data_IF_875512745476
#
_entry.id   IF_875512745476
#
_cell.length_a   1.000
_cell.length_b   1.000
_cell.length_c   1.000
_cell.angle_alpha   90.00
_cell.angle_beta   90.00
_cell.angle_gamma   90.00
#
_symmetry.space_group_name_H-M   'P 1'
#
loop_
_entity.id
_entity.type
_entity.pdbx_description
1 polymer ?
#
# COMPACT_ATOMS: atom_id res chain seq x y z
N UNK A 1 33.21 -13.16 21.48
CA UNK A 1 31.51 -13.47 21.81
C UNK A 1 31.98 -13.27 23.33
N UNK A 2 31.16 -11.73 23.92
CA UNK A 2 31.48 -12.28 25.56
C UNK A 2 30.96 -13.48 26.54
N UNK A 3 30.34 -14.10 25.47
CA UNK A 3 28.80 -14.96 26.19
C UNK A 3 28.33 -14.38 27.12
N UNK A 4 27.82 -13.80 27.25
CA UNK A 4 26.83 -12.88 28.26
C UNK A 4 26.49 -11.57 27.79
N UNK A 5 25.05 -11.11 27.82
CA UNK A 5 24.34 -9.65 27.42
C UNK A 5 24.91 -8.48 28.15
N UNK A 6 25.41 -7.65 27.34
CA UNK A 6 25.84 -6.83 27.42
C UNK A 6 24.98 -5.14 27.46
N UNK A 7 25.20 -4.29 28.27
CA UNK A 7 24.54 -2.68 28.08
C UNK A 7 25.59 -2.05 27.65
N UNK A 8 25.30 -1.23 26.66
CA UNK A 8 25.91 -0.45 25.63
C UNK A 8 25.69 0.63 25.76
N UNK A 9 25.40 1.71 26.81
CA UNK A 9 25.15 3.60 26.65
C UNK A 9 26.14 4.09 25.63
N UNK A 10 25.41 5.16 25.10
CA UNK A 10 26.09 5.79 24.57
C UNK A 10 27.59 7.02 25.19
N UNK A 11 27.94 6.08 26.17
CA UNK A 11 29.56 6.97 27.02
C UNK A 11 29.24 8.22 27.20
N UNK A 12 28.26 9.00 27.03
CA UNK A 12 28.23 10.47 27.88
C UNK A 12 27.24 10.49 28.92
N UNK A 13 27.90 11.78 29.44
CA UNK A 13 26.63 11.98 30.75
C UNK A 13 25.11 12.59 30.35
N UNK A 14 24.34 12.53 30.78
CA UNK A 14 23.03 12.91 30.46
C UNK A 14 22.52 14.18 29.81
N UNK A 15 22.79 14.13 28.40
CA UNK A 15 22.56 15.99 27.95
C UNK A 15 23.89 16.18 27.33
N UNK A 16 25.12 15.43 27.80
CA UNK A 16 26.17 16.10 26.75
C UNK A 16 25.93 15.20 25.47
N UNK A 17 26.90 15.55 24.61
CA UNK A 17 26.90 15.08 23.40
C UNK A 17 27.95 13.45 23.53
N UNK A 18 26.87 12.58 22.77
CA UNK A 18 27.94 11.29 22.33
C UNK A 18 28.97 11.39 21.69
N UNK A 19 30.31 10.71 22.42
CA UNK A 19 31.82 10.72 22.24
C UNK A 19 31.90 9.76 20.65
N UNK A 20 32.52 10.41 19.78
CA UNK A 20 32.67 9.61 18.74
C UNK A 20 34.25 9.11 18.44
N UNK A 21 35.10 9.21 19.45
CA UNK A 21 36.65 8.88 19.46
C UNK A 21 36.85 8.40 21.07
N UNK A 22 37.84 6.98 21.53
CA UNK A 22 38.45 6.76 22.77
C UNK A 22 38.76 8.05 23.86
N UNK A 23 39.05 9.43 23.23
CA UNK A 23 39.63 10.64 23.66
C UNK A 23 38.33 11.44 23.98
N UNK A 24 37.33 10.88 23.46
CA UNK A 24 36.04 12.11 23.85
C UNK A 24 35.39 11.02 25.28
N UNK A 25 35.59 9.88 25.10
CA UNK A 25 35.26 8.94 26.39
C UNK A 25 35.54 9.32 27.18
N UNK A 26 37.09 9.64 27.50
CA UNK A 26 37.83 9.50 28.15
C UNK A 26 38.10 10.93 28.93
N UNK A 27 37.20 11.68 28.13
CA UNK A 27 37.44 13.41 28.55
C UNK A 27 35.93 13.76 29.50
N UNK A 28 35.21 12.46 29.28
CA UNK A 28 33.75 12.26 30.34
C UNK A 28 34.09 11.59 31.80
N UNK A 29 34.72 10.58 31.35
CA UNK A 29 34.58 9.48 32.53
C UNK A 29 36.03 8.62 32.89
N UNK A 30 37.40 9.66 32.23
CA UNK A 30 38.64 9.01 33.29
C UNK A 30 38.89 9.42 34.52
N UNK A 31 39.49 8.23 34.82
CA UNK A 31 39.35 7.90 36.43
C UNK A 31 38.05 7.22 36.58
N UNK A 32 37.07 7.16 36.05
CA UNK A 32 35.31 6.68 37.11
C UNK A 32 34.98 5.23 35.68
N UNK A 33 36.08 4.62 35.08
CA UNK A 33 35.90 3.62 34.53
C UNK A 33 36.98 2.66 34.37
N UNK A 34 36.61 1.77 34.45
CA UNK A 34 37.57 0.49 34.48
C UNK A 34 38.64 0.70 33.30
N UNK A 35 38.20 0.84 31.65
CA UNK A 35 38.58 0.66 30.21
C UNK A 35 38.06 0.89 29.44
N UNK A 36 38.82 1.51 28.20
CA UNK A 36 38.39 2.10 27.00
C UNK A 36 39.07 1.25 26.19
N UNK A 37 37.81 0.42 24.95
CA UNK A 37 38.82 -0.08 24.19
C UNK A 37 38.89 0.59 22.92
N UNK A 38 39.65 1.20 22.25
CA UNK A 38 39.80 1.78 21.28
C UNK A 38 39.46 1.50 19.83
N UNK A 39 38.60 1.43 19.05
CA UNK A 39 38.35 0.95 17.88
C UNK A 39 38.13 1.50 16.66
N UNK A 40 39.00 3.02 17.20
CA UNK A 40 38.75 4.22 16.37
C UNK A 40 37.87 4.94 16.11
N UNK A 41 37.62 6.05 15.51
CA UNK A 41 36.66 7.05 15.29
C UNK A 41 35.74 6.00 14.76
N UNK A 42 33.75 6.33 15.27
CA UNK A 42 32.93 6.07 15.19
C UNK A 42 32.36 6.57 13.64
N UNK A 43 31.94 5.65 12.87
CA UNK A 43 31.75 5.98 11.66
C UNK A 43 30.83 6.26 11.10
N UNK A 44 29.49 6.41 11.98
CA UNK A 44 28.31 7.01 12.00
C UNK A 44 28.27 8.07 12.72
N UNK A 45 28.90 8.29 13.95
CA UNK A 45 29.04 9.12 14.76
C UNK A 45 27.47 10.37 15.22
N UNK A 46 26.37 9.12 15.33
CA UNK A 46 25.05 9.92 15.35
C UNK A 46 24.45 9.23 16.26
N UNK A 47 23.48 9.42 17.18
CA UNK A 47 22.89 8.80 17.44
C UNK A 47 21.64 7.44 17.12
N UNK A 48 21.10 7.11 17.74
CA UNK A 48 20.22 6.11 17.60
C UNK A 48 19.19 6.49 17.51
N UNK A 49 17.90 6.10 16.36
CA UNK A 49 17.15 6.72 15.95
C UNK A 49 16.03 6.17 17.45
N UNK A 50 15.04 6.63 18.11
CA UNK A 50 14.32 5.93 18.85
C UNK A 50 12.66 5.76 18.55
N UNK A 51 12.25 4.93 18.64
CA UNK A 51 10.81 4.78 18.31
C UNK A 51 10.00 4.54 19.68
N UNK A 52 8.71 5.06 19.58
CA UNK A 52 7.71 4.26 20.50
C UNK A 52 6.67 3.45 19.34
N UNK A 53 6.86 1.91 20.33
CA UNK A 53 5.85 1.05 19.26
C UNK A 53 4.86 0.80 20.87
N UNK A 54 5.06 1.20 21.81
CA UNK A 54 4.27 0.60 23.08
C UNK A 54 2.56 1.55 23.16
N UNK A 55 2.52 2.79 22.48
CA UNK A 55 1.36 3.79 21.89
C UNK A 55 1.53 4.14 20.69
N UNK A 56 -0.20 3.75 20.52
CA UNK A 56 -0.39 4.22 19.10
C UNK A 56 -0.77 5.90 18.62
N UNK A 57 -1.14 6.64 17.67
CA UNK A 57 0.12 6.18 16.48
C UNK A 57 1.28 5.91 17.36
N UNK A 58 2.44 5.21 16.67
CA UNK A 58 3.66 5.16 16.32
C UNK A 58 4.71 5.96 16.28
N UNK A 59 5.52 6.73 17.17
CA UNK A 59 6.11 8.17 16.64
C UNK A 59 7.23 8.09 17.55
N UNK A 60 8.18 8.97 16.69
CA UNK A 60 9.70 8.87 17.05
C UNK A 60 10.01 10.10 18.25
N UNK A 61 11.05 9.18 18.89
CA UNK A 61 10.81 9.93 20.26
C UNK A 61 11.90 10.59 20.12
N UNK A 62 13.13 10.24 19.19
CA UNK A 62 14.62 10.78 19.35
C UNK A 62 14.65 10.79 17.74
N UNK A 63 15.20 11.98 16.88
CA UNK A 63 15.46 11.60 15.67
C UNK A 63 17.08 11.27 15.58
N UNK A 64 17.60 10.13 15.02
CA UNK A 64 18.70 9.73 15.08
C UNK A 64 19.57 9.70 13.60
N UNK A 65 20.37 8.56 13.67
CA UNK A 65 20.86 7.97 12.23
C UNK A 65 19.74 7.21 11.14
N UNK A 66 18.89 6.90 11.56
CA UNK A 66 17.99 6.56 10.60
C UNK A 66 16.90 7.99 10.66
N UNK A 67 16.22 8.07 9.36
CA UNK A 67 15.56 8.86 8.86
C UNK A 67 14.01 8.91 9.36
N UNK A 68 13.32 9.50 9.83
CA UNK A 68 12.26 9.05 9.59
C UNK A 68 11.20 8.37 8.60
N UNK A 69 11.46 8.87 7.59
CA UNK A 69 11.06 7.98 6.01
C UNK A 69 11.28 6.92 5.88
N UNK A 70 12.82 6.53 6.69
CA UNK A 70 13.30 4.93 6.45
C UNK A 70 12.89 3.95 7.80
N UNK A 71 12.65 4.75 8.78
CA UNK A 71 11.19 4.17 9.99
C UNK A 71 10.25 3.72 9.81
N UNK A 72 9.42 4.67 9.04
CA UNK A 72 8.35 4.37 8.50
C UNK A 72 7.57 3.81 7.48
N UNK A 73 8.52 3.58 6.35
CA UNK A 73 8.84 2.59 5.40
C UNK A 73 9.21 1.07 5.48
N UNK A 74 10.02 0.91 7.04
CA UNK A 74 9.44 -0.39 7.09
C UNK A 74 8.50 -0.87 8.23
N UNK A 75 8.07 0.04 9.08
CA UNK A 75 7.00 0.16 9.50
C UNK A 75 5.51 -0.37 8.46
N UNK A 76 5.55 0.37 7.20
CA UNK A 76 4.81 0.28 6.14
C UNK A 76 5.10 -1.61 5.58
N UNK A 77 6.30 -2.14 5.40
CA UNK A 77 6.98 -2.99 4.94
C UNK A 77 6.04 -4.05 5.93
N UNK A 78 5.70 -4.23 7.24
CA UNK A 78 5.40 -4.90 8.08
C UNK A 78 4.17 -5.41 8.12
N UNK A 79 2.93 -4.61 7.11
CA UNK A 79 1.93 -4.51 7.02
C UNK A 79 1.53 -5.90 5.93
N UNK A 80 1.15 -6.73 6.46
CA UNK A 80 0.81 -7.38 5.44
C UNK A 80 -0.34 -7.48 4.32
N UNK A 81 0.36 -7.35 2.95
CA UNK A 81 -0.74 -6.38 1.88
C UNK A 81 -1.10 -7.94 0.88
N UNK A 82 -2.23 -7.80 0.94
CA UNK A 82 -3.25 -8.74 -0.26
C UNK A 82 -3.76 -7.60 -1.30
N UNK A 83 -3.40 -8.53 -2.76
CA UNK A 83 -4.04 -7.60 -3.95
C UNK A 83 -5.22 -8.63 -4.37
N UNK A 84 -6.69 -7.75 -4.28
CA UNK A 84 -7.46 -8.34 -4.70
C UNK A 84 -8.39 -7.88 -6.22
N UNK A 85 -8.31 -8.70 -7.07
CA UNK A 85 -8.50 -8.33 -8.49
C UNK A 85 -9.88 -9.03 -9.13
N UNK A 86 -10.50 -9.00 -10.03
CA UNK A 86 -11.25 -10.03 -10.61
C UNK A 86 -12.41 -9.37 -11.23
N UNK A 87 -13.37 -9.23 -12.20
CA UNK A 87 -14.29 -8.82 -13.63
C UNK A 87 -15.50 -8.07 -12.55
N UNK A 88 -15.73 -7.36 -13.10
CA UNK A 88 -17.41 -7.06 -12.92
C UNK A 88 -18.83 -8.34 -12.42
N UNK A 89 -19.22 -8.21 -11.14
CA UNK A 89 -20.19 -8.81 -10.88
C UNK A 89 -19.03 -10.12 -10.07
N UNK A 90 -17.88 -10.22 -10.07
CA UNK A 90 -17.62 -11.41 -9.56
C UNK A 90 -17.54 -11.92 -8.11
N UNK A 91 -17.90 -11.11 -7.04
CA UNK A 91 -17.73 -10.91 -6.16
C UNK A 91 -17.07 -10.27 -4.95
N UNK A 92 -16.21 -9.33 -5.96
CA UNK A 92 -15.09 -8.68 -4.97
C UNK A 92 -15.31 -8.22 -3.58
N UNK A 93 -16.53 -7.60 -3.70
CA UNK A 93 -17.04 -6.66 -2.53
C UNK A 93 -17.24 -7.74 -1.18
N UNK A 94 -18.05 -8.76 -1.54
CA UNK A 94 -17.48 -9.60 -0.52
C UNK A 94 -16.55 -10.38 0.15
N UNK A 95 -15.14 -10.20 -0.67
CA UNK A 95 -14.26 -10.63 -0.21
C UNK A 95 -13.58 -9.95 0.38
N UNK A 96 -13.73 -8.48 0.61
CA UNK A 96 -12.87 -7.04 0.81
C UNK A 96 -13.90 -6.87 2.34
N UNK A 97 -15.03 -7.24 2.55
CA UNK A 97 -15.74 -7.07 3.47
C UNK A 97 -15.55 -8.39 4.47
N UNK A 98 -15.16 -9.60 4.05
CA UNK A 98 -14.35 -10.37 4.91
C UNK A 98 -13.06 -10.06 5.09
N UNK A 99 -12.12 -9.34 4.58
CA UNK A 99 -11.06 -8.45 5.11
C UNK A 99 -11.13 -7.61 5.76
N UNK A 100 -12.09 -6.95 5.87
CA UNK A 100 -12.69 -5.73 6.47
C UNK A 100 -12.62 -6.23 7.85
N UNK A 101 -13.72 -7.78 8.16
CA UNK A 101 -14.11 -7.80 9.66
C UNK A 101 -13.39 -8.95 9.94
N UNK A 102 -12.08 -9.13 9.66
CA UNK A 102 -10.46 -9.77 10.06
C UNK A 102 -9.84 -8.29 10.04
N UNK A 103 -9.78 -7.01 10.28
CA UNK A 103 -9.32 -5.77 10.73
C UNK A 103 -8.55 -5.67 9.38
N UNK A 104 -8.54 -5.56 8.68
CA UNK A 104 -7.54 -5.32 7.25
C UNK A 104 -8.16 -3.93 6.86
N UNK A 105 -7.28 -2.88 6.03
CA UNK A 105 -7.30 -1.53 5.33
C UNK A 105 -7.27 -2.15 4.19
N UNK A 106 -8.74 -1.86 3.82
CA UNK A 106 -9.42 -1.94 2.41
C UNK A 106 -8.47 -0.36 1.95
N UNK A 107 -8.13 -0.73 0.55
CA UNK A 107 -7.66 0.76 -0.41
C UNK A 107 -8.10 0.82 -1.94
N UNK A 108 -8.97 1.44 -1.56
CA UNK A 108 -9.81 0.98 -3.28
C UNK A 108 -9.10 1.98 -4.15
N UNK A 109 -8.71 1.65 -5.13
CA UNK A 109 -7.74 2.13 -6.03
C UNK A 109 -8.06 3.33 -6.74
N UNK A 110 -9.98 3.12 -7.52
CA UNK A 110 -10.50 3.46 -7.98
C UNK A 110 -11.01 4.70 -7.45
N UNK A 111 -11.55 4.53 -5.90
CA UNK A 111 -11.98 5.59 -5.03
C UNK A 111 -10.25 6.11 -5.24
N UNK A 112 -9.50 5.85 -4.51
CA UNK A 112 -8.55 6.90 -4.64
C UNK A 112 -7.82 7.41 -5.18
N UNK A 113 -8.05 7.74 -6.91
CA UNK A 113 -7.62 7.83 -8.02
C UNK A 113 -8.67 9.07 -8.27
N UNK A 114 -9.76 8.71 -7.46
CA UNK A 114 -11.22 9.57 -7.92
C UNK A 114 -10.92 11.40 -7.40
N UNK A 115 -10.75 10.27 -5.69
CA UNK A 115 -10.31 11.93 -4.61
C UNK A 115 -9.20 12.24 -5.17
N UNK A 116 -8.16 12.34 -5.57
CA UNK A 116 -7.20 12.60 -6.23
C UNK A 116 -7.34 13.65 -7.49
N UNK A 117 -8.16 13.34 -8.38
CA UNK A 117 -8.52 13.66 -9.56
C UNK A 117 -9.45 15.62 -9.04
N UNK A 118 -9.70 15.20 -7.67
CA UNK A 118 -10.40 16.54 -7.56
C UNK A 118 -9.44 17.29 -6.33
N UNK A 119 -8.56 16.51 -5.37
CA UNK A 119 -7.98 16.88 -3.96
C UNK A 119 -6.50 17.45 -4.25
N UNK A 120 -6.23 16.53 -5.67
CA UNK A 120 -4.28 16.97 -5.75
C UNK A 120 -4.06 17.76 -6.77
N UNK A 121 -3.61 19.00 -6.34
CA UNK A 121 -3.85 20.33 -7.56
C UNK A 121 -2.03 19.62 -7.98
N UNK A 122 -1.06 18.76 -7.62
CA UNK A 122 0.30 18.43 -8.52
C UNK A 122 -0.49 17.43 -9.34
N UNK A 123 -0.82 16.57 -9.33
CA UNK A 123 -1.54 15.34 -10.40
C UNK A 123 -2.63 16.18 -11.25
N UNK A 124 -3.33 17.58 -11.10
CA UNK A 124 -4.08 18.58 -12.19
C UNK A 124 -3.43 19.39 -12.77
N UNK A 125 -2.18 19.87 -12.37
CA UNK A 125 -1.41 20.46 -13.23
C UNK A 125 -0.96 19.49 -14.35
N UNK A 126 -0.08 18.23 -13.81
CA UNK A 126 0.51 17.28 -14.74
C UNK A 126 -1.11 16.82 -15.79
N UNK A 127 -1.84 16.38 -15.46
CA UNK A 127 -2.96 15.78 -16.50
C UNK A 127 -3.27 16.91 -17.48
N UNK A 128 -3.26 18.48 -16.83
CA UNK A 128 -3.14 19.67 -17.81
C UNK A 128 -2.42 20.22 -18.42
N UNK A 129 -1.31 19.94 -17.95
CA UNK A 129 0.71 20.30 -18.86
C UNK A 129 0.25 19.32 -20.15
N UNK A 130 0.03 17.53 -19.77
CA UNK A 130 -0.02 16.96 -20.87
C UNK A 130 -1.27 16.87 -21.91
N UNK A 131 -2.47 17.43 -21.76
CA UNK A 131 -3.69 16.62 -22.42
C UNK A 131 -4.31 18.34 -22.50
N UNK A 132 -4.03 19.45 -21.92
CA UNK A 132 -4.83 20.76 -22.09
C UNK A 132 -5.71 20.96 -21.16
N UNK A 133 -7.13 21.91 -21.47
CA UNK A 133 -7.94 21.59 -20.95
C UNK A 133 -8.79 20.67 -20.44
N UNK A 134 -8.59 20.06 -19.87
CA UNK A 134 -9.06 18.48 -19.60
C UNK A 134 -10.26 19.07 -17.85
N UNK A 135 -10.13 20.29 -17.58
CA UNK A 135 -10.58 20.21 -15.82
C UNK A 135 -11.78 21.40 -16.52
N UNK A 136 -13.08 21.28 -15.83
CA UNK A 136 -13.99 22.28 -15.77
C UNK A 136 -14.21 22.66 -14.24
N UNK A 137 -13.63 23.73 -13.79
CA UNK A 137 -13.21 23.98 -12.29
C UNK A 137 -12.36 23.00 -11.79
N UNK A 138 -12.31 22.39 -11.13
CA UNK A 138 -11.93 21.40 -10.48
C UNK A 138 -12.51 19.75 -10.34
N UNK A 139 -13.21 19.82 -11.20
CA UNK A 139 -13.75 18.69 -12.17
C UNK A 139 -12.85 17.96 -13.13
N UNK A 140 -12.58 17.18 -13.33
CA UNK A 140 -11.98 16.47 -14.50
C UNK A 140 -13.28 15.86 -15.27
N UNK A 141 -13.39 16.24 -16.64
CA UNK A 141 -13.68 16.14 -17.80
C UNK A 141 -13.59 14.93 -18.68
N UNK A 142 -14.24 13.52 -17.83
CA UNK A 142 -13.57 12.04 -18.15
C UNK A 142 -14.05 11.79 -19.72
N UNK A 143 -14.83 12.55 -19.99
CA UNK A 143 -15.60 12.33 -21.23
C UNK A 143 -14.16 12.63 -22.34
N UNK A 144 -13.83 14.39 -22.09
CA UNK A 144 -13.00 14.57 -23.30
C UNK A 144 -11.44 14.02 -22.56
N UNK A 145 -10.69 13.71 -21.32
CA UNK A 145 -9.73 13.16 -21.19
C UNK A 145 -9.82 11.58 -22.10
N UNK A 146 -10.96 10.64 -21.88
CA UNK A 146 -11.44 9.77 -22.62
C UNK A 146 -10.90 9.27 -24.37
N UNK A 147 -12.15 11.09 -24.44
CA UNK A 147 -11.50 11.29 -26.00
C UNK A 147 -9.95 11.03 -27.00
N UNK A 148 -9.18 11.65 -25.89
CA UNK A 148 -7.97 12.00 -26.13
C UNK A 148 -7.32 10.57 -25.76
N UNK A 149 -7.42 9.66 -25.07
CA UNK A 149 -6.91 8.69 -24.84
C UNK A 149 -7.12 7.33 -25.57
N UNK A 150 -8.50 7.55 -25.87
CA UNK A 150 -9.35 6.40 -26.44
C UNK A 150 -8.24 6.11 -28.15
N UNK A 151 -7.59 5.10 -28.47
CA UNK A 151 -7.43 4.55 -29.67
C UNK A 151 -5.75 5.31 -29.92
N UNK A 152 -5.58 5.75 -28.19
CA UNK A 152 -3.98 6.62 -28.96
C UNK A 152 -3.07 5.49 -27.09
N UNK A 153 -2.49 4.78 -27.89
CA UNK A 153 -1.49 3.97 -26.64
C UNK A 153 -0.49 4.52 -26.12
N UNK A 154 -0.39 5.89 -26.71
CA UNK A 154 1.16 6.53 -26.31
C UNK A 154 -0.17 7.45 -25.03
N UNK A 155 -0.73 8.51 -25.76
CA UNK A 155 -1.78 8.74 -24.98
C UNK A 155 -2.24 8.21 -23.67
N UNK A 156 -2.67 6.80 -23.95
CA UNK A 156 -3.07 6.26 -22.89
C UNK A 156 -1.77 5.77 -21.46
N UNK A 157 -0.59 5.47 -21.93
CA UNK A 157 0.65 5.27 -21.42
C UNK A 157 0.95 6.29 -19.98
N UNK A 158 0.95 7.49 -20.82
CA UNK A 158 1.43 8.89 -20.09
C UNK A 158 0.10 9.00 -18.95
N UNK A 159 -1.15 9.13 -19.49
CA UNK A 159 -2.13 8.86 -18.51
C UNK A 159 -1.97 7.84 -17.20
N UNK A 160 -1.93 6.87 -17.66
CA UNK A 160 -1.43 5.87 -16.46
C UNK A 160 -0.13 6.30 -16.00
N UNK A 161 1.11 6.57 -16.37
CA UNK A 161 1.99 7.01 -15.71
C UNK A 161 2.10 8.20 -14.37
N UNK A 162 1.30 9.00 -15.37
CA UNK A 162 0.85 10.28 -14.45
C UNK A 162 -0.11 9.97 -13.23
N UNK A 163 -1.53 9.31 -13.38
CA UNK A 163 -2.50 8.68 -12.33
C UNK A 163 -1.85 7.59 -11.45
N UNK A 164 -0.64 6.60 -12.03
CA UNK A 164 -0.20 5.76 -11.18
C UNK A 164 0.47 6.58 -10.14
N UNK A 165 1.15 7.37 -10.24
CA UNK A 165 2.54 7.56 -9.43
C UNK A 165 1.58 8.00 -8.25
N UNK A 166 0.57 8.82 -8.32
CA UNK A 166 -0.07 9.83 -7.32
C UNK A 166 -0.85 9.09 -6.34
N UNK A 167 -1.78 7.84 -7.06
CA UNK A 167 -2.47 6.93 -6.62
C UNK A 167 -1.41 6.07 -5.79
N UNK A 168 0.02 5.60 -5.85
CA UNK A 168 1.03 4.89 -5.43
C UNK A 168 1.29 5.42 -4.09
N UNK A 169 1.94 6.88 -4.39
CA UNK A 169 1.55 7.75 -3.15
C UNK A 169 0.86 7.86 -2.03
N UNK A 170 -0.34 7.86 -2.50
CA UNK A 170 -1.42 7.84 -1.59
C UNK A 170 -1.83 6.48 -0.55
N UNK A 171 -1.49 5.49 -1.73
CA UNK A 171 -1.42 4.06 -0.95
C UNK A 171 -0.27 4.22 0.19
N UNK A 172 0.71 4.72 -0.28
CA UNK A 172 1.85 4.29 0.76
C UNK A 172 1.58 5.31 2.20
N UNK A 173 1.42 6.27 2.02
CA UNK A 173 0.65 7.08 2.87
C UNK A 173 -0.13 6.64 3.92
N UNK A 174 -1.35 5.60 3.30
CA UNK A 174 -2.89 5.24 3.99
C UNK A 174 -1.65 3.88 4.32
N UNK A 175 -0.80 3.43 3.81
CA UNK A 175 -0.68 2.13 4.49
C UNK A 175 0.69 2.62 5.76
N UNK A 176 1.32 3.54 5.12
CA UNK A 176 1.94 4.36 6.72
C UNK A 176 1.06 4.58 8.12
N UNK A 177 -0.23 5.20 7.66
CA UNK A 177 -1.20 5.90 8.76
C UNK A 177 -1.33 4.68 9.33
N UNK A 178 -1.72 3.70 8.54
CA UNK A 178 -2.22 2.26 9.39
C UNK A 178 -1.31 1.32 10.04
N UNK A 179 0.01 1.32 9.55
CA UNK A 179 0.92 0.76 10.28
C UNK A 179 1.06 1.49 11.41
N UNK A 180 1.40 2.77 11.36
CA UNK A 180 1.42 3.66 12.40
C UNK A 180 0.34 3.28 13.80
N UNK A 181 -0.77 2.98 13.34
CA UNK A 181 -1.94 2.82 14.00
C UNK A 181 -2.10 0.96 14.77
N UNK A 182 -0.86 0.59 14.57
CA UNK A 182 -0.44 -0.95 14.91
C UNK A 182 -1.58 -1.69 13.52
N UNK A 183 -1.99 -1.55 12.76
CA UNK A 183 -2.33 -2.25 11.57
C UNK A 183 -1.57 -3.31 10.90
N UNK A 184 -1.77 -4.32 10.75
CA UNK A 184 -0.84 -5.39 10.63
C UNK A 184 -1.31 -6.11 9.12
N UNK A 185 -2.58 -6.03 8.92
CA UNK A 185 -2.90 -6.24 7.52
C UNK A 185 -4.27 -5.21 6.62
N UNK A 186 -3.78 -5.36 5.21
CA UNK A 186 -4.27 -3.87 4.17
C UNK A 186 -4.38 -5.34 2.83
N UNK A 187 -5.52 -4.59 2.04
CA UNK A 187 -6.36 -5.50 0.81
C UNK A 187 -6.14 -3.77 -0.15
N UNK A 188 -5.41 -4.50 -1.30
CA UNK A 188 -5.37 -3.23 -2.35
C UNK A 188 -6.83 -3.85 -3.40
N UNK A 189 -7.71 -2.90 -3.56
CA UNK A 189 -8.92 -3.65 -4.61
C UNK A 189 -8.44 -2.66 -5.74
N UNK A 190 -8.23 -3.46 -7.16
CA UNK A 190 -7.84 -2.44 -8.43
C UNK A 190 -8.35 -3.59 -9.52
N UNK A 191 -8.92 -3.17 -10.36
CA UNK A 191 -9.63 -3.91 -11.82
C UNK A 191 -7.76 -3.89 -12.42
N UNK A 192 -7.21 -3.02 -12.67
CA UNK A 192 -5.80 -2.89 -12.36
C UNK A 192 -4.71 -3.30 -12.40
N UNK A 193 -5.26 -4.22 -11.03
CA UNK A 193 -4.06 -4.83 -9.82
C UNK A 193 -2.49 -4.77 -10.08
N UNK A 194 -2.76 -5.97 -11.10
CA UNK A 194 -1.16 -6.14 -12.01
C UNK A 194 -0.71 -5.53 -12.44
N UNK A 195 -1.35 -4.26 -13.10
CA UNK A 195 -0.19 -2.72 -13.67
C UNK A 195 -0.05 -1.92 -12.50
N UNK A 196 -0.46 -1.77 -11.35
CA UNK A 196 0.64 -1.06 -10.34
C UNK A 196 1.86 -1.51 -9.75
N UNK A 197 2.43 -0.61 -9.41
CA UNK A 197 3.59 -1.12 -8.73
C UNK A 197 3.17 -1.90 -7.32
N UNK A 198 2.21 -1.58 -6.82
CA UNK A 198 2.21 -2.41 -5.37
C UNK A 198 1.82 -3.53 -5.58
N UNK A 199 1.67 -4.33 -6.85
CA UNK A 199 1.48 -5.87 -6.82
C UNK A 199 2.34 -6.81 -6.83
N UNK A 200 3.66 -5.75 -6.82
CA UNK A 200 4.71 -6.64 -6.64
C UNK A 200 5.21 -6.72 -5.10
N UNK A 201 4.33 -5.88 -4.04
CA UNK A 201 4.75 -5.72 -2.84
C UNK A 201 3.60 -6.76 -2.10
N UNK A 202 2.37 -7.05 -3.17
CA UNK A 202 1.71 -8.05 -1.92
C UNK A 202 2.33 -9.17 -1.86
N UNK A 203 1.92 -9.55 -0.68
CA UNK A 203 2.13 -11.06 0.20
C UNK A 203 1.72 -11.97 -1.22
N UNK A 204 0.76 -11.60 -1.84
CA UNK A 204 -0.20 -12.70 -2.76
C UNK A 204 -1.25 -11.74 -3.57
N UNK A 205 -1.69 -12.25 -4.73
CA UNK A 205 -2.71 -11.35 -5.64
C UNK A 205 -3.60 -12.39 -6.12
N UNK A 206 -4.99 -12.30 -5.45
CA UNK A 206 -6.15 -12.81 -5.53
C UNK A 206 -7.52 -12.54 -6.44
N UNK A 207 -7.33 -13.78 -7.14
CA UNK A 207 -8.43 -13.69 -8.44
C UNK A 207 -9.73 -13.97 -8.03
N UNK A 208 -10.61 -12.70 -8.24
CA UNK A 208 -12.13 -13.58 -7.16
C UNK A 208 -12.67 -13.47 -8.78
N UNK A 209 -13.31 -15.06 -9.01
CA UNK A 209 -14.05 -15.22 -10.36
C UNK A 209 -15.10 -15.79 -9.92
N UNK A 210 -16.22 -15.75 -10.63
CA UNK A 210 -17.72 -16.40 -11.04
C UNK A 210 -18.02 -16.71 -12.18
N UNK A 211 -19.04 -17.69 -12.12
CA UNK A 211 -19.49 -17.91 -13.57
C UNK A 211 -20.20 -16.69 -14.15
N UNK A 212 -20.15 -16.60 -15.30
CA UNK A 212 -20.47 -15.92 -16.65
C UNK A 212 -22.25 -15.34 -16.24
N UNK A 213 -23.18 -16.32 -16.15
CA UNK A 213 -24.31 -15.99 -15.92
C UNK A 213 -24.98 -15.37 -14.38
N UNK A 214 -24.01 -16.05 -13.47
CA UNK A 214 -24.29 -15.43 -12.34
C UNK A 214 -23.95 -13.70 -12.01
N UNK A 215 -22.19 -13.69 -12.87
CA UNK A 215 -22.19 -12.32 -13.03
C UNK A 215 -22.99 -11.70 -13.59
N UNK A 216 -23.76 -11.87 -14.53
CA UNK A 216 -24.80 -10.68 -15.65
C UNK A 216 -25.55 -10.67 -14.69
N UNK A 217 -26.13 -11.83 -13.57
CA UNK A 217 -27.68 -11.91 -13.14
C UNK A 217 -27.17 -10.62 -11.83
N UNK A 218 -25.80 -10.66 -11.18
CA UNK A 218 -25.55 -9.61 -10.08
C UNK A 218 -25.59 -8.50 -11.01
N UNK A 219 -24.58 -8.46 -11.70
CA UNK A 219 -25.03 -6.54 -12.75
C UNK A 219 -26.11 -6.10 -12.12
N UNK A 220 -26.99 -6.94 -13.09
CA UNK A 220 -28.38 -6.36 -13.87
C UNK A 220 -29.12 -6.02 -12.36
N UNK A 221 -29.24 -7.16 -11.32
CA UNK A 221 -29.80 -6.96 -10.13
C UNK A 221 -29.08 -5.30 -9.47
N UNK A 222 -27.89 -5.16 -9.62
CA UNK A 222 -27.25 -4.56 -9.04
C UNK A 222 -27.29 -2.75 -9.57
N UNK A 223 -27.43 -2.96 -10.90
CA UNK A 223 -27.18 -1.04 -11.54
C UNK A 223 -28.18 -1.16 -12.29
N UNK A 224 -29.42 -2.10 -12.18
CA UNK A 224 -30.57 -1.72 -13.03
C UNK A 224 -30.27 -1.91 -15.17
N UNK A 225 -29.25 -2.22 -15.33
CA UNK A 225 -28.63 -2.57 -16.54
C UNK A 225 -29.82 -3.53 -17.09
N UNK A 226 -29.76 -3.96 -18.45
CA UNK A 226 -30.21 -5.12 -19.26
C UNK A 226 -28.99 -5.99 -19.63
N UNK A 227 -29.30 -7.10 -19.89
CA UNK A 227 -28.63 -8.21 -19.99
C UNK A 227 -27.45 -8.13 -21.02
N UNK A 228 -27.99 -7.37 -22.00
CA UNK A 228 -26.95 -7.06 -23.45
C UNK A 228 -25.39 -6.30 -22.80
N UNK A 229 -25.76 -4.97 -22.42
CA UNK A 229 -25.28 -4.40 -21.57
C UNK A 229 -24.19 -5.25 -20.80
N UNK A 230 -24.46 -5.84 -19.73
CA UNK A 230 -24.02 -6.86 -18.93
C UNK A 230 -23.06 -7.45 -19.36
N UNK A 231 -23.51 -8.64 -19.88
CA UNK A 231 -22.75 -9.20 -20.92
C UNK A 231 -21.33 -8.74 -21.70
N UNK A 232 -21.90 -7.39 -22.30
CA UNK A 232 -20.86 -6.53 -23.45
C UNK A 232 -19.77 -6.33 -22.54
N UNK A 233 -20.20 -5.82 -21.05
CA UNK A 233 -19.35 -4.82 -19.92
C UNK A 233 -18.16 -6.07 -19.63
N UNK A 234 -19.23 -7.24 -19.59
CA UNK A 234 -17.94 -8.41 -18.67
C UNK A 234 -16.83 -8.60 -20.10
N UNK A 235 -17.22 -8.95 -21.35
CA UNK A 235 -16.72 -9.26 -22.52
C UNK A 235 -15.72 -8.30 -22.94
N UNK A 236 -15.65 -6.92 -22.36
CA UNK A 236 -14.55 -5.63 -22.21
C UNK A 236 -13.54 -6.05 -21.43
N UNK A 237 -13.50 -6.90 -20.14
CA UNK A 237 -12.77 -7.29 -18.73
C UNK A 237 -11.67 -8.35 -19.77
N UNK A 238 -10.53 -8.17 -18.90
CA UNK A 238 -9.97 -9.77 -18.83
C UNK A 238 -10.70 -10.88 -18.50
N UNK A 239 -10.46 -12.35 -19.13
CA UNK A 239 -10.65 -13.10 -19.08
C UNK A 239 -10.45 -14.02 -17.53
N UNK A 240 -11.36 -14.95 -16.97
CA UNK A 240 -11.10 -15.52 -15.85
C UNK A 240 -9.67 -16.44 -15.89
N UNK A 241 -9.55 -16.82 -16.63
CA UNK A 241 -7.53 -17.38 -17.25
C UNK A 241 -6.68 -16.47 -17.37
N UNK A 242 -7.03 -14.95 -17.94
CA UNK A 242 -6.16 -13.99 -17.63
C UNK A 242 -5.78 -13.91 -16.46
N UNK A 243 -6.73 -13.73 -15.23
CA UNK A 243 -6.61 -13.40 -14.03
C UNK A 243 -5.48 -14.97 -13.48
N UNK A 244 -6.50 -16.37 -13.49
CA UNK A 244 -5.67 -17.98 -13.09
C UNK A 244 -4.18 -17.40 -13.58
N UNK A 245 -3.76 -17.01 -14.49
CA UNK A 245 -2.39 -17.06 -14.79
C UNK A 245 -1.61 -16.23 -14.35
N UNK A 246 -2.24 -14.77 -14.13
CA UNK A 246 -1.59 -13.92 -13.80
C UNK A 246 -1.41 -13.56 -12.06
N UNK A 247 -2.29 -14.30 -11.41
CA UNK A 247 -2.54 -14.03 -10.21
C UNK A 247 -1.86 -15.16 -8.96
N UNK A 248 -1.42 -15.43 -7.85
CA UNK A 248 -1.21 -16.05 -7.20
C UNK A 248 -2.43 -17.14 -6.81
N UNK A 249 -3.67 -16.70 -6.43
CA UNK A 249 -4.63 -17.69 -6.19
C UNK A 249 -5.82 -16.92 -7.08
N UNK A 250 -6.48 -17.72 -7.08
CA UNK A 250 -7.81 -17.90 -7.70
C UNK A 250 -9.04 -18.43 -6.43
N UNK A 251 -9.75 -17.63 -6.08
CA UNK A 251 -11.15 -18.02 -5.51
C UNK A 251 -12.46 -17.59 -6.24
N UNK A 252 -13.13 -19.32 -6.77
CA UNK A 252 -14.57 -19.01 -7.29
C UNK A 252 -15.73 -18.74 -6.32
N UNK A 253 -16.60 -17.56 -6.59
CA UNK A 253 -17.89 -17.64 -6.20
C UNK A 253 -19.00 -18.28 -7.17
N UNK A 254 -19.13 -19.39 -6.64
CA UNK A 254 -19.46 -20.20 -7.29
C UNK A 254 -21.09 -20.74 -6.95
N UNK A 255 -20.92 -20.69 -5.37
CA UNK A 255 -22.16 -20.45 -4.46
C UNK A 255 -23.26 -19.79 -3.74
N UNK A 256 -23.76 -19.50 -2.50
CA UNK A 256 -23.94 -18.62 -2.59
C UNK A 256 -23.22 -17.71 -1.58
N UNK A 257 -23.75 -16.82 -1.14
CA UNK A 257 -23.25 -15.68 -0.26
C UNK A 257 -22.67 -15.80 0.80
N UNK A 258 -23.31 -16.78 1.99
CA UNK A 258 -22.36 -17.27 2.71
C UNK A 258 -21.50 -18.12 2.61
N UNK A 259 -21.51 -19.49 1.37
CA UNK A 259 -19.88 -20.30 1.40
C UNK A 259 -19.56 -19.61 0.85
N UNK A 260 -19.32 -18.43 0.28
CA UNK A 260 -18.53 -17.44 -0.45
C UNK A 260 -17.28 -17.10 0.31
N UNK A 261 -18.16 -16.60 1.66
CA UNK A 261 -18.17 -15.70 2.89
C UNK A 261 -17.01 -17.02 3.88
N UNK A 262 -17.46 -17.88 3.84
CA UNK A 262 -16.91 -18.78 4.17
C UNK A 262 -15.76 -19.35 3.75
N UNK A 263 -15.29 -19.26 2.27
CA UNK A 263 -14.93 -19.55 1.71
C UNK A 263 -13.59 -18.74 1.75
N UNK A 264 -13.89 -17.45 1.87
CA UNK A 264 -12.90 -15.56 1.80
C UNK A 264 -12.20 -15.89 3.14
N UNK A 265 -13.03 -16.50 4.54
CA UNK A 265 -12.55 -16.39 6.08
C UNK A 265 -11.50 -17.69 5.99
N UNK A 266 -11.69 -19.26 5.55
CA UNK A 266 -10.78 -19.86 5.32
C UNK A 266 -9.68 -19.58 4.97
N UNK A 267 -9.60 -19.04 3.80
CA UNK A 267 -8.57 -18.70 2.94
C UNK A 267 -7.84 -17.61 3.56
N UNK A 268 -8.40 -16.54 3.71
CA UNK A 268 -7.38 -15.07 4.39
C UNK A 268 -7.18 -15.49 5.89
N UNK A 269 -7.35 -16.79 6.45
CA UNK A 269 -6.77 -16.97 7.61
C UNK A 269 -5.52 -17.56 7.30
N UNK A 270 -5.36 -18.23 6.40
CA UNK A 270 -4.26 -19.31 6.04
C UNK A 270 -2.91 -18.39 5.27
N UNK A 271 -3.42 -16.87 4.56
CA UNK A 271 -2.45 -16.32 4.05
C UNK A 271 -2.11 -15.14 5.10
#
# INVERSE_FOLDING_TARGET
>A
SAGVPLAAPSANPSGAPSPKTAGEVLAYFDGAIDAVIDGGPCGIGTESTIIDLAHEPYSILRRGALSEETVFAALRESVTLIGITGGSGSGKTTALDTLRGMGALVLDCDAIYHDLTVSCADMQRELTERFGDVYDGDTLDRKRLGAMVFGDAAALADLNAITHKYVCRELDRLLTDHARRGGTLAAIDAIGLLDIEHSARTRCNVAITAPVEQRVARLMAREGIDEEYARRRIAAQHSDEYFAKNCHFTLCNDGTKAEFEDKCTKFFTEV
#
